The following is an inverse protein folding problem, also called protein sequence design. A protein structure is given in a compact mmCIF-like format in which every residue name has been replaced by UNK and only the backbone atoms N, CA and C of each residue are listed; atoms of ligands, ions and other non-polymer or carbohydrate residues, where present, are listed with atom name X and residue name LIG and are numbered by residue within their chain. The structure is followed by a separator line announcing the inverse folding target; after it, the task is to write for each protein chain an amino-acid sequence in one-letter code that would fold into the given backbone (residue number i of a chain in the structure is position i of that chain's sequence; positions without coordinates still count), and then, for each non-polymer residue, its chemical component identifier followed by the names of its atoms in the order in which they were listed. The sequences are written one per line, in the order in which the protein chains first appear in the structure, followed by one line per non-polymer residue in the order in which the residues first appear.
data_IF_953964522304
#
_entry.id   IF_953964522304
#
_cell.length_a   1.000
_cell.length_b   1.000
_cell.length_c   1.000
_cell.angle_alpha   90.00
_cell.angle_beta   90.00
_cell.angle_gamma   90.00
#
_symmetry.space_group_name_H-M   'P 1'
#
loop_
_entity.id
_entity.type
_entity.pdbx_description
1 polymer ?
#
# COMPACT_ATOMS: atom_id res chain seq x y z
N UNK A 1 -3.30 17.87 5.03
CA UNK A 1 -3.41 17.83 3.69
C UNK A 1 -5.11 17.43 2.90
N UNK A 2 -5.98 17.83 2.86
CA UNK A 2 -7.21 17.90 2.31
C UNK A 2 -7.33 17.08 0.91
N UNK A 3 -7.23 15.92 0.62
CA UNK A 3 -7.07 15.74 -0.77
C UNK A 3 -6.23 13.69 -1.03
N UNK A 4 -5.49 13.50 0.29
CA UNK A 4 -5.14 12.23 0.28
C UNK A 4 -6.52 10.98 0.53
N UNK A 5 -7.45 10.71 0.11
CA UNK A 5 -8.26 9.81 0.07
C UNK A 5 -7.75 8.30 -0.23
N UNK A 6 -7.67 7.33 0.20
CA UNK A 6 -7.63 5.93 -0.51
C UNK A 6 -8.65 5.90 -1.01
N UNK A 7 -8.45 5.76 -2.31
CA UNK A 7 -9.33 5.49 -3.72
C UNK A 7 -8.96 4.67 -4.49
N UNK A 8 -9.12 3.34 -4.45
CA UNK A 8 -8.36 2.27 -5.79
C UNK A 8 -9.11 2.49 -6.64
N UNK A 9 -10.45 3.27 -7.16
CA UNK A 9 -11.27 3.10 -8.55
C UNK A 9 -10.73 4.11 -9.16
N UNK A 10 -9.92 5.04 -9.01
CA UNK A 10 -8.73 6.21 -9.55
C UNK A 10 -8.25 5.24 -10.65
N UNK A 11 -8.12 3.84 -10.61
CA UNK A 11 -6.55 3.47 -11.59
C UNK A 11 -7.89 2.67 -12.55
N UNK A 12 -9.30 2.48 -12.33
CA UNK A 12 -10.03 2.15 -13.61
C UNK A 12 -10.31 3.17 -14.31
N UNK A 13 -10.47 4.44 -13.78
CA UNK A 13 -11.02 5.49 -14.39
C UNK A 13 -10.11 6.47 -15.04
N UNK A 14 -8.64 6.29 -14.46
CA UNK A 14 -7.77 7.15 -15.02
C UNK A 14 -6.80 7.17 -16.48
N UNK A 15 -6.89 5.27 -16.35
CA UNK A 15 -6.11 4.53 -17.29
C UNK A 15 -4.45 5.00 -16.94
N UNK A 16 -4.15 4.91 -18.27
CA UNK A 16 -2.55 5.47 -18.89
C UNK A 16 -1.93 6.52 -18.77
N UNK A 17 -2.53 7.66 -18.69
CA UNK A 17 -3.00 9.10 -18.54
C UNK A 17 -2.72 9.27 -16.57
N UNK A 18 -3.27 8.34 -15.65
CA UNK A 18 -3.05 8.10 -14.19
C UNK A 18 -1.81 7.52 -14.03
N UNK A 19 -1.41 6.05 -14.67
CA UNK A 19 -0.36 5.28 -14.30
C UNK A 19 1.11 6.40 -14.48
N UNK A 20 1.28 6.97 -15.96
CA UNK A 20 2.34 8.00 -15.67
C UNK A 20 2.52 9.23 -14.86
N UNK A 21 1.40 9.40 -14.06
CA UNK A 21 1.33 10.80 -13.14
C UNK A 21 1.42 9.92 -11.93
N UNK A 22 1.81 8.52 -11.52
CA UNK A 22 2.14 7.57 -10.06
C UNK A 22 3.58 7.52 -10.35
N UNK A 23 4.72 8.28 -9.83
CA UNK A 23 5.98 7.77 -9.64
C UNK A 23 6.86 7.19 -8.18
N UNK A 24 6.36 6.36 -7.77
CA UNK A 24 6.95 5.89 -6.37
C UNK A 24 8.51 5.27 -6.22
N UNK A 25 8.59 5.22 -7.79
CA UNK A 25 9.97 4.68 -7.93
C UNK A 25 10.77 5.73 -9.19
N UNK A 26 10.48 6.97 -8.82
CA UNK A 26 11.24 7.85 -9.43
C UNK A 26 11.06 7.71 -10.66
N UNK A 27 11.74 8.76 -11.74
CA UNK A 27 11.64 8.80 -13.39
C UNK A 27 13.13 9.01 -14.61
N UNK A 28 12.87 8.84 -15.20
CA UNK A 28 14.48 8.71 -15.77
C UNK A 28 15.72 7.90 -15.08
N UNK A 29 17.08 8.83 -15.71
CA UNK A 29 18.11 8.28 -15.49
C UNK A 29 18.63 7.47 -14.14
N UNK A 30 17.72 8.02 -13.42
CA UNK A 30 17.90 7.79 -11.41
C UNK A 30 17.06 6.98 -11.23
N UNK A 31 15.77 6.09 -11.70
CA UNK A 31 15.18 5.63 -11.75
C UNK A 31 15.08 4.46 -10.43
N UNK A 32 14.44 3.75 -9.37
CA UNK A 32 14.78 2.75 -8.80
C UNK A 32 14.89 1.46 -9.71
N UNK A 33 15.79 0.79 -9.28
CA UNK A 33 16.60 -0.13 -10.71
C UNK A 33 15.89 -1.30 -10.27
N UNK A 34 15.59 -1.21 -8.15
CA UNK A 34 14.85 -2.34 -7.89
C UNK A 34 13.33 -2.24 -8.34
N UNK A 35 12.39 -1.26 -9.13
CA UNK A 35 10.85 -0.95 -9.24
C UNK A 35 10.69 -2.11 -10.01
N UNK A 36 10.89 -3.30 -10.90
CA UNK A 36 10.48 -4.52 -11.31
C UNK A 36 10.66 -5.35 -10.22
N UNK A 37 11.83 -5.62 -9.01
CA UNK A 37 11.59 -6.89 -8.64
C UNK A 37 10.59 -5.85 -7.09
N UNK A 38 10.05 -5.06 -6.72
CA UNK A 38 9.65 -4.37 -5.61
C UNK A 38 8.11 -4.67 -6.52
N UNK A 39 7.88 -3.94 -7.63
CA UNK A 39 6.67 -4.86 -7.57
C UNK A 39 5.77 -6.09 -8.37
N UNK A 40 7.20 -6.69 -8.44
CA UNK A 40 6.59 -8.54 -8.29
C UNK A 40 6.58 -8.66 -6.61
N UNK A 41 7.94 -7.86 -5.79
CA UNK A 41 7.53 -8.84 -4.07
C UNK A 41 6.04 -7.95 -3.80
N UNK A 42 5.32 -7.13 -3.45
CA UNK A 42 4.20 -5.87 -3.36
C UNK A 42 2.85 -6.84 -3.65
N UNK A 43 2.94 -7.15 -5.26
CA UNK A 43 2.00 -8.17 -5.40
C UNK A 43 1.87 -9.41 -4.95
N UNK A 44 3.04 -10.07 -5.25
CA UNK A 44 3.18 -11.78 -4.24
C UNK A 44 2.78 -11.51 -3.17
N UNK A 45 3.14 -10.49 -2.15
CA UNK A 45 2.94 -10.54 -0.65
C UNK A 45 1.46 -10.34 -0.51
N UNK A 46 1.29 -9.22 -1.27
CA UNK A 46 -0.47 -8.99 -0.87
C UNK A 46 -1.50 -10.14 -1.24
N UNK A 47 -1.17 -10.75 -2.50
CA UNK A 47 -1.99 -11.77 -3.32
C UNK A 47 -2.19 -12.52 -2.17
N UNK A 48 -1.14 -13.16 -1.72
CA UNK A 48 -0.97 -14.34 -0.51
C UNK A 48 -1.26 -14.24 0.90
N UNK A 49 -1.69 -12.52 1.04
CA UNK A 49 -1.94 -12.37 1.96
C UNK A 49 -3.54 -12.26 2.59
N UNK A 50 -4.09 -11.82 0.82
CA UNK A 50 -5.92 -11.61 1.18
C UNK A 50 -5.96 -12.84 0.64
N UNK A 51 -5.13 -13.49 -0.34
CA UNK A 51 -5.82 -15.03 -0.28
C UNK A 51 -5.55 -15.63 0.43
N UNK A 52 -5.42 -15.93 1.23
CA UNK A 52 -5.05 -16.69 2.62
C UNK A 52 -5.27 -16.39 3.76
N UNK A 53 -5.71 -15.17 4.00
CA UNK A 53 -6.23 -14.23 5.71
C UNK A 53 -6.95 -13.34 5.47
N UNK A 54 -8.15 -13.11 5.96
CA UNK A 54 -9.03 -12.17 6.60
C UNK A 54 -8.48 -11.40 7.61
N UNK A 55 -8.03 -10.13 7.15
CA UNK A 55 -7.46 -9.21 8.31
C UNK A 55 -8.28 -8.17 9.01
N UNK A 56 -8.78 -8.34 10.17
CA UNK A 56 -9.19 -7.52 10.73
C UNK A 56 -8.62 -6.68 11.92
N UNK A 57 -9.14 -5.13 11.71
CA UNK A 57 -8.64 -4.62 12.85
C UNK A 57 -8.87 -4.84 14.51
N UNK A 58 -8.04 -4.21 15.06
CA UNK A 58 -7.91 -4.69 16.60
C UNK A 58 -8.90 -3.39 17.26
N UNK A 59 -10.06 -4.14 17.65
CA UNK A 59 -10.91 -3.70 18.40
C UNK A 59 -10.51 -2.24 19.65
N UNK A 60 -9.37 -2.54 20.12
CA UNK A 60 -8.34 -2.10 21.39
C UNK A 60 -7.74 -1.15 20.97
N UNK A 61 -7.44 -1.04 19.40
CA UNK A 61 -5.92 -0.01 19.12
C UNK A 61 -6.77 -0.06 17.65
N UNK A 62 -7.78 1.08 17.38
CA UNK A 62 -7.54 1.40 15.96
C UNK A 62 -6.78 1.93 15.25
N UNK A 63 -6.60 1.65 13.82
CA UNK A 63 -5.19 1.66 12.84
C UNK A 63 -5.54 3.88 12.28
N UNK A 64 -5.24 3.62 13.12
CA UNK A 64 -4.75 5.79 12.51
C UNK A 64 -3.61 5.61 11.17
N UNK A 65 -4.44 6.32 10.48
CA UNK A 65 -3.37 6.41 8.98
C UNK A 65 -2.66 8.01 8.85
N UNK A 66 -2.74 8.62 9.92
CA UNK A 66 -1.72 9.36 10.37
C UNK A 66 0.01 8.72 10.48
N UNK A 67 1.15 9.91 9.48
CA UNK A 67 1.99 9.50 9.17
C UNK A 67 2.71 9.62 10.50
N UNK A 68 3.99 9.23 11.67
CA UNK A 68 4.77 9.30 12.36
C UNK A 68 5.60 10.23 11.89
N UNK A 69 5.76 9.93 10.76
CA UNK A 69 7.05 11.02 10.16
C UNK A 69 6.21 12.09 8.89
N UNK A 70 5.52 12.87 9.08
CA UNK A 70 4.25 13.48 8.17
C UNK A 70 5.55 14.37 7.25
N UNK A 71 6.81 14.79 7.84
CA UNK A 71 7.98 15.66 7.12
C UNK A 71 8.58 14.99 7.19
N UNK A 72 9.35 13.98 6.19
CA UNK A 72 10.62 12.82 6.51
C UNK A 72 10.80 12.33 5.31
N UNK A 73 11.96 11.83 5.06
CA UNK A 73 12.25 10.40 3.92
C UNK A 73 11.85 9.95 3.37
N UNK A 74 10.99 9.19 4.55
CA UNK A 74 9.98 8.05 4.22
C UNK A 74 8.96 8.31 4.81
N UNK A 75 7.82 8.19 4.53
CA UNK A 75 6.24 8.26 5.39
C UNK A 75 6.33 6.96 6.04
N UNK A 76 6.13 6.94 7.64
CA UNK A 76 6.26 5.39 8.23
C UNK A 76 4.90 5.72 8.94
N UNK A 77 4.05 4.82 9.19
CA UNK A 77 2.66 4.41 9.83
C UNK A 77 3.02 4.49 11.18
N UNK A 78 2.03 4.74 12.29
CA UNK A 78 1.94 4.74 13.72
C UNK A 78 1.85 2.94 13.76
N UNK A 79 2.44 2.86 14.50
CA UNK A 79 2.39 0.84 15.00
C UNK A 79 0.87 0.76 15.39
N UNK A 80 0.53 -0.01 14.66
CA UNK A 80 -1.07 -0.53 14.91
C UNK A 80 -0.36 -2.12 14.93
N UNK A 81 -2.04 -2.97 15.79
CA UNK A 81 -2.09 -4.40 15.33
C UNK A 81 -3.26 -4.40 14.15
N UNK A 82 -3.41 -5.91 13.69
CA UNK A 82 -3.72 -6.26 12.68
C UNK A 82 -4.46 -7.77 12.68
N UNK A 83 -5.21 -8.46 12.85
CA UNK A 83 -5.83 -9.57 13.30
C UNK A 83 -5.73 -10.70 12.04
N UNK A 84 -5.33 -11.43 12.47
CA UNK A 84 -5.05 -12.29 10.90
C UNK A 84 -5.85 -13.56 11.16
N UNK A 85 -6.91 -13.69 10.85
CA UNK A 85 -7.66 -15.13 10.59
C UNK A 85 -7.43 -15.90 9.42
N UNK A 86 -6.84 -17.18 9.54
CA UNK A 86 -6.72 -18.07 8.26
C UNK A 86 -8.15 -18.27 7.55
N UNK A 87 -8.18 -17.43 6.04
CA UNK A 87 -8.80 -17.94 5.91
C UNK A 87 -9.24 -19.59 5.21
N UNK A 88 -10.44 -20.43 6.10
CA UNK A 88 -10.25 -21.88 6.08
C UNK A 88 -10.06 -22.29 4.30
N UNK A 89 -9.06 -22.50 3.56
CA UNK A 89 -8.74 -23.11 2.63
C UNK A 89 -9.24 -24.47 2.91
N UNK A 90 -10.18 -25.25 2.20
CA UNK A 90 -10.29 -26.78 2.35
C UNK A 90 -9.24 -27.46 1.00
#
# INVERSE_FOLDING_TARGET
MPGCKFNPERYKEGGKALEQRVIPFGIGKRSCIGETLARAEIFLILANLISRYEMFEDPEAPVDMESVTPIGMMHRPKNFNVILKQTLCF
#
